data_IF_560388954772
#
_entry.id   IF_560388954772
#
_cell.length_a   1.000
_cell.length_b   1.000
_cell.length_c   1.000
_cell.angle_alpha   90.00
_cell.angle_beta   90.00
_cell.angle_gamma   90.00
#
_symmetry.space_group_name_H-M   'P 1'
#
loop_
_entity.id
_entity.type
_entity.pdbx_description
1 polymer ?
#
# COMPACT_ATOMS: atom_id res chain seq x y z
N UNK A 1 15.31 -22.07 24.13
CA UNK A 1 14.10 -21.09 24.06
C UNK A 1 14.05 -20.66 22.82
N UNK A 2 12.96 -20.99 22.03
CA UNK A 2 12.14 -20.70 20.70
C UNK A 2 11.53 -19.48 20.83
N UNK A 3 11.89 -18.42 19.75
CA UNK A 3 11.19 -17.56 19.95
C UNK A 3 9.77 -17.60 19.24
N UNK A 4 8.73 -17.06 19.80
CA UNK A 4 6.96 -16.86 19.13
C UNK A 4 6.35 -15.99 18.61
N UNK A 5 6.43 -16.39 17.41
CA UNK A 5 5.28 -15.06 16.81
C UNK A 5 4.42 -14.71 17.49
N UNK A 6 4.25 -12.83 17.95
CA UNK A 6 3.17 -12.63 18.77
C UNK A 6 2.27 -11.66 17.44
N UNK A 7 0.95 -11.84 17.66
CA UNK A 7 -0.18 -10.79 16.46
C UNK A 7 0.40 -9.54 17.15
N UNK A 8 0.51 -8.80 16.66
CA UNK A 8 0.58 -6.87 17.14
C UNK A 8 -0.23 -6.34 16.42
N UNK A 9 -1.04 -6.54 15.39
CA UNK A 9 -1.87 -5.43 14.64
C UNK A 9 -2.93 -6.32 13.78
N UNK A 10 -4.01 -5.26 13.18
CA UNK A 10 -4.40 -6.05 12.26
C UNK A 10 -5.02 -4.43 11.26
N UNK A 11 -4.88 -4.64 10.13
CA UNK A 11 -4.87 -3.90 8.87
C UNK A 11 -6.39 -4.01 8.50
N UNK A 12 -7.35 -2.95 9.26
CA UNK A 12 -8.57 -3.02 8.38
C UNK A 12 -8.48 -1.40 7.63
N UNK A 13 -9.22 -2.27 6.22
CA UNK A 13 -9.88 -1.39 4.65
C UNK A 13 -10.03 -2.06 3.56
N UNK A 14 -9.62 -3.26 3.62
CA UNK A 14 -10.33 -3.81 2.03
C UNK A 14 -11.40 -4.19 2.60
N UNK A 15 -12.63 -4.52 1.51
CA UNK A 15 -13.98 -4.91 1.96
C UNK A 15 -14.21 -6.35 0.90
N UNK A 16 -12.87 -6.91 0.79
CA UNK A 16 -13.25 -8.19 0.00
C UNK A 16 -12.20 -9.23 0.66
N UNK A 17 -11.90 -10.57 -0.01
CA UNK A 17 -10.77 -11.16 0.54
C UNK A 17 -9.62 -10.49 0.06
N UNK A 18 -8.52 -10.23 1.20
CA UNK A 18 -7.17 -10.23 1.21
C UNK A 18 -6.68 -11.58 -0.06
N UNK A 19 -5.94 -11.21 -0.77
CA UNK A 19 -5.78 -12.33 -1.85
C UNK A 19 -4.03 -12.69 -2.08
N UNK A 20 -3.28 -11.69 -1.77
CA UNK A 20 -2.18 -11.41 -1.57
C UNK A 20 -1.87 -10.38 -1.22
N UNK A 21 -0.39 -10.14 -0.66
CA UNK A 21 0.59 -9.30 -0.24
C UNK A 21 1.54 -9.46 -0.02
N UNK A 22 2.41 -8.19 -0.67
CA UNK A 22 3.91 -7.45 -0.80
C UNK A 22 4.80 -6.47 0.26
N UNK A 23 5.79 -6.67 0.68
CA UNK A 23 6.32 -5.89 1.42
C UNK A 23 7.24 -4.94 0.22
N UNK A 24 7.69 -3.67 0.36
CA UNK A 24 8.50 -2.95 -0.50
C UNK A 24 9.93 -3.13 -0.06
N UNK A 25 10.78 -3.79 -0.89
CA UNK A 25 12.28 -3.65 -0.66
C UNK A 25 13.16 -2.36 -0.46
N UNK A 26 12.48 -1.16 -0.77
CA UNK A 26 13.07 0.19 -0.20
C UNK A 26 12.70 0.25 0.80
N UNK A 27 11.37 0.28 1.80
CA UNK A 27 10.86 1.05 2.65
C UNK A 27 9.70 -0.27 3.17
N UNK A 28 10.76 -0.41 4.40
CA UNK A 28 9.88 -1.79 5.13
C UNK A 28 8.66 -1.26 6.07
N UNK A 29 8.73 -0.10 6.07
CA UNK A 29 7.09 0.66 6.47
C UNK A 29 6.22 0.82 5.53
N UNK A 30 6.53 0.41 4.11
CA UNK A 30 5.28 0.02 3.22
C UNK A 30 4.82 -1.69 2.88
N UNK A 31 3.74 -2.04 2.93
CA UNK A 31 3.28 -2.97 2.26
C UNK A 31 1.89 -2.77 1.48
N UNK A 32 2.06 -3.88 0.47
CA UNK A 32 0.91 -3.55 -0.49
C UNK A 32 0.01 -5.03 -0.48
N UNK A 33 -1.31 -4.83 -0.32
CA UNK A 33 -2.32 -6.10 -0.78
C UNK A 33 -3.09 -6.10 -1.67
N UNK A 34 -3.50 -6.70 -2.25
CA UNK A 34 -4.65 -7.26 -3.08
C UNK A 34 -5.80 -7.97 -2.75
N UNK A 35 -6.76 -7.66 -3.25
CA UNK A 35 -8.05 -7.80 -2.31
C UNK A 35 -9.03 -8.54 -3.95
N UNK A 36 -10.30 -9.14 -3.87
CA UNK A 36 -11.44 -9.38 -4.50
C UNK A 36 -12.24 -8.24 -4.72
N UNK A 37 -11.95 -6.84 -3.68
CA UNK A 37 -12.97 -5.97 -3.71
C UNK A 37 -12.42 -5.07 -5.14
N UNK A 38 -11.30 -5.27 -6.00
CA UNK A 38 -11.21 -5.02 -7.05
C UNK A 38 -9.93 -3.59 -7.12
N UNK A 39 -9.39 -3.74 -5.77
CA UNK A 39 -8.13 -2.58 -5.10
C UNK A 39 -7.27 -3.57 -4.97
N UNK A 40 -6.18 -2.33 -4.49
CA UNK A 40 -5.27 -2.94 -3.84
C UNK A 40 -4.78 -1.84 -3.09
N UNK A 41 -4.22 -2.06 -2.00
CA UNK A 41 -3.98 -0.76 -0.80
C UNK A 41 -2.69 -0.48 -0.55
N UNK A 42 -2.20 0.46 -0.82
CA UNK A 42 -0.88 0.68 -0.06
C UNK A 42 -0.74 1.01 1.10
N UNK A 43 -0.14 0.76 2.21
CA UNK A 43 -0.22 0.43 3.66
C UNK A 43 1.12 1.33 4.48
N UNK A 44 0.79 1.87 5.40
CA UNK A 44 1.90 3.11 5.61
C UNK A 44 2.00 2.36 7.21
N UNK A 45 2.76 1.37 7.45
CA UNK A 45 3.14 0.92 9.35
C UNK A 45 3.94 1.98 9.84
N UNK A 46 3.04 2.45 10.74
CA UNK A 46 3.61 3.00 11.66
C UNK A 46 3.79 2.02 12.98
N UNK A 47 5.02 2.54 13.78
CA UNK A 47 5.03 2.49 15.11
C UNK A 47 3.81 2.89 15.84
N UNK A 48 2.95 2.26 16.45
CA UNK A 48 1.65 3.05 17.28
C UNK A 48 2.05 3.68 18.91
N UNK A 49 1.55 4.48 19.17
CA UNK A 49 1.64 5.38 20.65
C UNK A 49 2.43 4.45 21.38
N UNK A 50 3.39 4.70 21.53
CA UNK A 50 4.85 4.20 22.69
C UNK A 50 4.11 4.00 24.16
N UNK A 51 3.03 4.83 24.16
CA UNK A 51 2.16 4.98 25.92
C UNK A 51 1.92 3.98 26.21
N UNK A 52 1.18 3.09 25.22
CA UNK A 52 0.81 1.45 25.35
C UNK A 52 1.92 0.40 26.13
N UNK A 53 1.86 -0.07 27.03
CA UNK A 53 2.64 -0.67 27.41
C UNK A 53 2.94 -2.39 26.12
N UNK A 54 2.20 -2.22 25.02
CA UNK A 54 2.48 -2.83 23.91
C UNK A 54 2.59 -2.75 22.68
N UNK A 55 3.57 -3.22 21.90
CA UNK A 55 4.08 -2.77 20.52
C UNK A 55 2.59 -2.86 20.01
N UNK A 56 2.30 -2.13 19.20
CA UNK A 56 1.10 -1.99 18.19
C UNK A 56 1.69 -1.72 17.25
N UNK A 57 1.94 -2.42 16.17
CA UNK A 57 2.05 -1.65 14.75
C UNK A 57 0.59 -1.43 14.87
N UNK A 58 0.49 0.08 13.49
CA UNK A 58 -0.70 0.61 13.61
C UNK A 58 -0.30 0.89 11.92
N UNK A 59 -1.15 -0.33 11.37
CA UNK A 59 -1.23 0.32 9.60
C UNK A 59 -2.22 1.27 9.33
N UNK A 60 -2.03 2.04 8.41
CA UNK A 60 -2.72 2.84 7.93
C UNK A 60 -3.07 3.01 6.62
N UNK A 61 -4.24 2.59 5.83
CA UNK A 61 -3.92 3.08 4.79
C UNK A 61 -3.91 4.21 3.73
N UNK A 62 -2.78 4.30 2.77
CA UNK A 62 -2.49 5.67 2.59
C UNK A 62 -2.94 5.54 0.91
N UNK A 63 -3.12 4.44 0.65
CA UNK A 63 -3.63 4.56 -1.06
C UNK A 63 -4.03 3.13 -1.45
N UNK A 64 -5.64 3.56 -2.35
CA UNK A 64 -6.38 2.57 -2.84
C UNK A 64 -5.99 2.41 -4.24
N UNK A 65 -5.68 1.64 -5.19
CA UNK A 65 -4.84 1.61 -5.89
C UNK A 65 -6.00 1.09 -7.07
N UNK A 66 -7.35 1.75 -7.33
CA UNK A 66 -8.42 1.40 -7.89
C UNK A 66 -8.32 1.42 -9.88
N UNK A 67 -8.90 0.64 -10.56
CA UNK A 67 -9.03 0.50 -11.81
C UNK A 67 -9.30 -0.78 -12.34
N UNK A 68 -9.18 -1.87 -11.34
CA UNK A 68 -9.19 -3.52 -12.29
C UNK A 68 -10.95 -3.43 -12.41
N UNK A 69 -11.53 -4.33 -12.95
CA UNK A 69 -13.03 -4.64 -13.10
C UNK A 69 -13.38 -5.67 -12.54
N UNK A 70 -12.44 -6.17 -12.38
CA UNK A 70 -12.89 -7.92 -11.10
C UNK A 70 -11.84 -8.15 -10.26
N UNK A 71 -11.69 -9.37 -9.85
CA UNK A 71 -11.28 -9.88 -8.53
C UNK A 71 -9.48 -9.52 -8.75
N UNK A 72 -9.04 -8.66 -7.98
CA UNK A 72 -7.52 -8.95 -7.89
C UNK A 72 -6.93 -10.28 -7.50
N UNK A 73 -6.51 -11.41 -8.16
CA UNK A 73 -5.70 -12.28 -8.02
C UNK A 73 -4.78 -12.55 -7.20
N UNK A 74 -3.50 -11.77 -7.46
CA UNK A 74 -2.22 -11.32 -7.22
C UNK A 74 -1.07 -9.60 -6.99
N UNK A 75 -0.34 -9.68 -6.49
CA UNK A 75 0.48 -8.47 -6.57
C UNK A 75 1.59 -8.86 -6.28
N UNK A 76 2.62 -8.18 -7.18
CA UNK A 76 4.10 -8.09 -7.36
C UNK A 76 4.73 -6.96 -7.38
N UNK A 77 5.73 -6.99 -6.37
CA UNK A 77 6.56 -5.69 -6.17
C UNK A 77 7.62 -5.63 -7.17
N UNK A 78 8.13 -4.78 -7.60
CA UNK A 78 9.68 -5.08 -8.68
C UNK A 78 10.94 -4.45 -7.42
N UNK A 79 11.90 -4.70 -8.00
CA UNK A 79 12.95 -5.08 -6.67
C UNK A 79 13.71 -4.06 -6.66
N UNK A 80 13.24 -2.61 -7.19
CA UNK A 80 13.60 -1.24 -7.29
C UNK A 80 12.16 -0.57 -5.86
N UNK A 81 11.02 -1.61 -5.50
CA UNK A 81 9.72 -1.16 -5.29
C UNK A 81 9.16 0.18 -5.97
N UNK A 82 9.57 0.60 -6.94
CA UNK A 82 9.07 1.78 -7.48
C UNK A 82 7.82 1.28 -8.04
N UNK A 83 7.48 0.34 -8.68
CA UNK A 83 6.27 -0.02 -9.29
C UNK A 83 5.36 -1.18 -8.42
N UNK A 84 4.15 -1.39 -8.44
CA UNK A 84 3.61 -2.40 -8.48
C UNK A 84 3.11 -3.08 -9.74
N UNK A 85 3.14 -4.31 -9.66
CA UNK A 85 2.51 -5.47 -11.13
C UNK A 85 1.03 -6.10 -10.07
N UNK A 86 0.03 -5.65 -10.81
CA UNK A 86 -0.97 -6.65 -10.40
C UNK A 86 -1.71 -7.42 -11.02
N UNK A 87 -2.15 -8.68 -10.84
CA UNK A 87 -3.10 -9.37 -11.73
C UNK A 87 -4.26 -9.94 -11.64
N UNK A 88 -5.65 -9.80 -12.51
CA UNK A 88 -6.78 -9.60 -12.11
C UNK A 88 -7.65 -11.22 -13.19
N UNK A 89 -8.89 -10.73 -12.63
CA UNK A 89 -9.65 -11.62 -13.44
C UNK A 89 -10.56 -11.14 -14.70
N UNK A 90 -10.52 -9.49 -14.50
CA UNK A 90 -10.55 -8.84 -15.76
C UNK A 90 -9.74 -8.67 -17.03
N UNK A 91 -8.85 -10.49 -16.94
CA UNK A 91 -7.85 -10.75 -18.00
C UNK A 91 -6.44 -9.67 -18.29
N UNK A 92 -6.70 -8.96 -17.77
CA UNK A 92 -5.32 -7.65 -17.21
C UNK A 92 -4.75 -7.54 -15.88
N UNK A 93 -3.32 -7.31 -16.84
CA UNK A 93 -2.27 -6.71 -15.90
C UNK A 93 -2.11 -5.38 -15.54
N UNK A 94 -2.09 -4.78 -14.49
CA UNK A 94 -1.89 -4.00 -14.21
C UNK A 94 -0.67 -3.00 -14.01
N UNK A 95 0.16 -2.59 -14.36
CA UNK A 95 1.86 -1.68 -13.57
C UNK A 95 0.57 -0.46 -12.48
N UNK A 96 1.61 -0.09 -11.56
CA UNK A 96 1.22 0.88 -10.28
C UNK A 96 2.40 1.62 -10.60
N UNK A 97 2.25 3.05 -10.19
CA UNK A 97 3.61 3.93 -9.97
C UNK A 97 3.72 3.74 -8.29
N UNK A 98 4.23 3.56 -7.51
CA UNK A 98 3.88 3.62 -6.21
C UNK A 98 4.47 5.02 -5.47
N UNK A 99 5.47 6.09 -6.44
CA UNK A 99 6.47 7.18 -6.02
C UNK A 99 5.23 8.03 -6.67
N UNK A 100 4.40 8.00 -7.43
CA UNK A 100 3.86 9.22 -7.75
C UNK A 100 3.22 9.63 -6.29
N UNK A 101 3.47 10.28 -5.72
CA UNK A 101 2.96 11.39 -4.85
C UNK A 101 2.58 12.47 -5.51
N UNK A 102 1.32 12.83 -5.62
CA UNK A 102 0.59 13.88 -6.75
C UNK A 102 1.61 14.97 -7.03
N UNK A 103 2.09 15.15 -8.37
CA UNK A 103 2.61 16.32 -8.80
C UNK A 103 1.77 17.63 -8.93
N UNK A 104 0.70 17.55 -8.90
CA UNK A 104 -0.50 18.29 -9.20
C UNK A 104 -1.10 19.62 -7.42
N UNK A 105 0.07 19.63 -7.27
CA UNK A 105 -0.51 20.77 -6.42
C UNK A 105 1.05 21.69 -6.21
N UNK A 106 2.13 21.60 -6.37
CA UNK A 106 3.31 22.38 -6.12
C UNK A 106 3.38 23.21 -7.48
N UNK A 107 2.82 22.78 -8.87
CA UNK A 107 2.96 23.98 -9.71
C UNK A 107 2.13 24.85 -9.89
N UNK A 108 0.76 23.93 -9.30
CA UNK A 108 -0.07 25.55 -9.08
C UNK A 108 0.11 26.13 -8.38
N UNK A 109 0.61 26.33 -7.09
CA UNK A 109 1.02 26.98 -6.39
C UNK A 109 2.15 28.00 -6.67
N UNK A 110 3.02 27.31 -7.18
CA UNK A 110 4.22 28.14 -7.42
C UNK A 110 3.66 29.29 -9.00
N UNK A 111 2.85 28.51 -10.09
CA UNK A 111 2.13 29.48 -10.80
C UNK A 111 1.10 30.57 -10.21
N UNK A 112 0.29 30.29 -9.19
CA UNK A 112 -0.21 30.89 -8.59
C UNK A 112 0.20 32.56 -8.18
N UNK A 113 1.29 31.84 -7.24
CA UNK A 113 1.87 32.69 -6.31
C UNK A 113 3.71 33.60 -6.63
N UNK A 114 3.50 32.89 -8.44
CA UNK A 114 4.89 33.82 -8.53
C UNK A 114 6.05 33.62 -8.16
N UNK A 115 6.23 32.42 -7.40
CA UNK A 115 7.94 32.19 -6.84
C UNK A 115 8.40 31.70 -7.83
N UNK A 116 9.45 32.13 -8.74
CA UNK A 116 10.61 30.85 -9.54
C UNK A 116 11.59 30.55 -8.43
#
# INVERSE_FOLDING_TARGET
>A
MGEVLKLVGVLKGHTGWVTSVQTTPENPNIVVSASRDKSLIVWGLGEGDHSLSEHVVVGKPLRALRGHAHFVSDVSISSDGQYALSGSWDKSLRLWDLHTEVREVFLEFLLENGLK
#
